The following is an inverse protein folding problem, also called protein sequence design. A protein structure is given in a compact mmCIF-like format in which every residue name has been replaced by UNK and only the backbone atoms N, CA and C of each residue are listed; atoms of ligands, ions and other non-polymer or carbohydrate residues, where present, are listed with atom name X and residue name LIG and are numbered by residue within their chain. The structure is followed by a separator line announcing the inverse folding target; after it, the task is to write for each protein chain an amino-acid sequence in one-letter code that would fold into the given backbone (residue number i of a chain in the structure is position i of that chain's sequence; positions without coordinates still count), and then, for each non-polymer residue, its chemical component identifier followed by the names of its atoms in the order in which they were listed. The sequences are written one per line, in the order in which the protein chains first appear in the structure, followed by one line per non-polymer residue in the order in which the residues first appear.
data_IF_052117759284
#
_entry.id   IF_052117759284
#
_cell.length_a   1.000
_cell.length_b   1.000
_cell.length_c   1.000
_cell.angle_alpha   90.00
_cell.angle_beta   90.00
_cell.angle_gamma   90.00
#
_symmetry.space_group_name_H-M   'P 1'
#
loop_
_entity.id
_entity.type
_entity.pdbx_description
1 polymer ?
#
# COMPACT_ATOMS: atom_id res chain seq x y z
N UNK A 1 9.10 22.17 -31.26
CA UNK A 1 9.30 20.74 -31.07
C UNK A 1 8.59 19.63 -30.70
N UNK A 2 8.10 18.76 -30.61
CA UNK A 2 6.90 17.60 -29.42
C UNK A 2 7.29 17.25 -28.13
N UNK A 3 8.12 17.52 -27.00
CA UNK A 3 8.55 16.87 -26.32
C UNK A 3 7.55 15.77 -25.49
N UNK A 4 6.42 15.31 -26.23
CA UNK A 4 5.44 14.32 -25.60
C UNK A 4 5.29 13.42 -26.02
N UNK A 5 4.76 12.57 -25.06
CA UNK A 5 5.32 10.55 -25.98
C UNK A 5 3.47 10.40 -25.04
N UNK A 6 3.12 9.07 -25.75
CA UNK A 6 1.50 8.55 -24.91
C UNK A 6 2.34 8.03 -23.72
N UNK A 7 1.44 8.35 -22.76
CA UNK A 7 1.94 7.15 -21.27
C UNK A 7 0.64 6.76 -20.78
N UNK A 8 0.79 5.50 -20.00
CA UNK A 8 -0.16 5.20 -19.42
C UNK A 8 -0.63 5.76 -18.43
N UNK A 9 -2.33 6.28 -18.17
CA UNK A 9 -2.98 6.88 -17.09
C UNK A 9 -2.64 6.61 -16.13
N UNK A 10 -1.74 7.38 -15.16
CA UNK A 10 -1.55 7.06 -13.85
C UNK A 10 -2.91 7.12 -12.89
N UNK A 11 -4.00 8.02 -13.30
CA UNK A 11 -5.72 7.72 -13.01
C UNK A 11 -5.73 6.36 -13.08
N UNK A 12 -5.96 6.16 -14.49
CA UNK A 12 -6.32 4.65 -14.85
C UNK A 12 -5.89 3.79 -13.95
N UNK A 13 -4.43 3.67 -13.77
CA UNK A 13 -3.87 2.63 -12.92
C UNK A 13 -4.24 2.48 -11.70
N UNK A 14 -4.10 4.08 -10.80
CA UNK A 14 -4.46 3.98 -9.46
C UNK A 14 -6.82 3.20 -9.35
N UNK A 15 -7.18 3.53 -10.56
CA UNK A 15 -8.58 3.17 -10.80
C UNK A 15 -8.66 1.67 -10.59
N UNK A 16 -7.69 0.92 -11.88
CA UNK A 16 -7.70 -0.71 -11.77
C UNK A 16 -6.97 -1.11 -10.03
N UNK A 17 -6.56 -0.67 -9.68
CA UNK A 17 -5.67 -1.19 -8.43
C UNK A 17 -7.03 -0.97 -7.30
N UNK A 18 -7.78 0.28 -7.44
CA UNK A 18 -9.28 0.17 -6.40
C UNK A 18 -10.02 -0.58 -6.97
N UNK A 19 -10.24 -0.60 -8.53
CA UNK A 19 -11.19 -1.95 -8.46
C UNK A 19 -10.57 -3.45 -8.13
N UNK A 20 -8.90 -3.57 -7.76
CA UNK A 20 -9.02 -5.11 -7.41
C UNK A 20 -8.90 -4.77 -6.29
N UNK A 21 -8.40 -4.08 -5.53
CA UNK A 21 -8.67 -4.06 -4.03
C UNK A 21 -10.24 -4.27 -3.53
N UNK A 22 -11.10 -3.47 -4.02
CA UNK A 22 -12.84 -3.31 -3.41
C UNK A 22 -12.79 -5.10 -4.11
N UNK A 23 -12.86 -5.45 -5.04
CA UNK A 23 -13.25 -6.99 -5.33
C UNK A 23 -12.86 -7.59 -4.80
N UNK A 24 -11.39 -7.89 -4.34
CA UNK A 24 -11.74 -9.08 -2.81
C UNK A 24 -12.40 -8.54 -1.87
N UNK A 25 -12.20 -7.52 -0.98
CA UNK A 25 -12.84 -7.08 -0.25
C UNK A 25 -14.48 -7.81 -0.83
N UNK A 26 -15.09 -7.66 -1.54
CA UNK A 26 -16.52 -7.81 -1.90
C UNK A 26 -16.55 -9.49 -1.90
N UNK A 27 -15.47 -10.10 -2.44
CA UNK A 27 -15.20 -11.08 -1.96
C UNK A 27 -15.36 -11.81 -1.21
N UNK A 28 -14.32 -11.42 -0.40
CA UNK A 28 -14.44 -12.19 1.16
C UNK A 28 -15.73 -11.91 1.85
N UNK A 29 -16.30 -10.53 1.65
CA UNK A 29 -17.71 -10.42 2.53
C UNK A 29 -18.51 -11.40 1.73
N UNK A 30 -18.44 -11.73 0.64
CA UNK A 30 -19.21 -12.88 0.08
C UNK A 30 -18.80 -14.37 0.54
N UNK A 31 -18.22 -14.44 0.81
CA UNK A 31 -17.60 -15.69 1.33
C UNK A 31 -18.03 -15.75 2.74
N UNK A 32 -18.35 -14.28 3.46
CA UNK A 32 -18.27 -14.54 4.43
C UNK A 32 -19.76 -14.44 5.16
N UNK A 33 -20.55 -13.63 4.08
CA UNK A 33 -22.56 -14.20 3.85
C UNK A 33 -22.27 -15.47 3.45
N UNK A 34 -21.99 -16.41 2.87
CA UNK A 34 -22.00 -17.55 2.63
C UNK A 34 -21.79 -18.00 3.69
N UNK A 35 -20.58 -18.54 4.04
CA UNK A 35 -20.67 -19.05 5.66
C UNK A 35 -21.72 -18.87 6.57
N UNK A 36 -21.85 -17.85 6.93
CA UNK A 36 -23.06 -17.17 7.87
C UNK A 36 -24.20 -18.20 7.25
N UNK A 37 -24.58 -17.77 5.78
CA UNK A 37 -25.88 -18.47 5.46
C UNK A 37 -26.20 -19.97 5.67
N UNK A 38 -24.45 -20.40 5.25
CA UNK A 38 -24.63 -21.75 5.41
C UNK A 38 -24.55 -22.66 6.57
N UNK A 39 -24.13 -21.94 7.85
CA UNK A 39 -23.71 -21.61 9.18
C UNK A 39 -25.48 -22.12 9.81
N UNK A 40 -25.89 -20.81 9.48
CA UNK A 40 -27.06 -20.49 10.20
C UNK A 40 -28.46 -21.10 9.49
N UNK A 41 -28.20 -21.90 8.62
CA UNK A 41 -29.01 -23.01 8.34
C UNK A 41 -29.14 -24.21 9.10
N UNK A 42 -27.97 -24.01 9.23
CA UNK A 42 -27.40 -25.78 10.40
C UNK A 42 -27.68 -25.62 11.72
N UNK A 43 -27.56 -24.18 11.92
CA UNK A 43 -27.45 -24.25 13.69
C UNK A 43 -28.28 -23.34 14.21
N UNK A 44 -29.36 -22.61 13.69
CA UNK A 44 -30.85 -22.29 14.23
C UNK A 44 -32.00 -22.24 13.42
N UNK A 45 -32.84 -23.11 13.07
CA UNK A 45 -33.40 -22.89 12.10
C UNK A 45 -35.00 -22.29 12.68
N UNK A 46 -35.30 -22.09 13.76
CA UNK A 46 -36.11 -21.71 14.58
C UNK A 46 -36.81 -23.18 15.79
N UNK A 47 -36.86 -24.42 15.24
CA UNK A 47 -37.04 -25.37 15.37
C UNK A 47 -36.34 -25.69 16.61
N UNK A 48 -36.99 -26.04 18.15
CA UNK A 48 -36.90 -26.71 19.32
C UNK A 48 -37.08 -28.32 19.32
N UNK A 49 -36.47 -28.90 19.95
CA UNK A 49 -36.88 -30.05 20.64
C UNK A 49 -36.28 -29.86 22.23
N UNK A 50 -37.65 -30.57 22.98
CA UNK A 50 -37.52 -30.88 24.58
C UNK A 50 -36.74 -32.37 24.60
N UNK A 51 -36.01 -32.07 25.50
CA UNK A 51 -35.41 -33.50 25.98
C UNK A 51 -35.64 -33.35 27.93
N UNK A 52 -35.99 -33.91 28.37
CA UNK A 52 -36.39 -34.75 29.82
C UNK A 52 -34.94 -35.92 30.24
N UNK A 53 -34.67 -35.71 31.01
CA UNK A 53 -33.74 -36.43 31.85
C UNK A 53 -32.85 -36.11 33.14
N UNK A 54 -32.51 -37.02 34.03
CA UNK A 54 -32.22 -36.58 35.68
C UNK A 54 -30.52 -35.92 35.70
N UNK A 55 -30.38 -34.94 35.89
CA UNK A 55 -28.93 -34.25 35.96
C UNK A 55 -28.04 -35.20 36.13
N UNK A 56 -26.64 -36.13 35.94
CA UNK A 56 -26.01 -36.86 36.78
C UNK A 56 -24.90 -35.91 37.39
N UNK A 57 -24.52 -35.14 36.08
CA UNK A 57 -23.65 -34.32 36.36
C UNK A 57 -23.38 -32.43 36.18
N UNK A 58 -22.83 -32.19 36.71
CA UNK A 58 -22.93 -30.27 36.52
C UNK A 58 -20.96 -29.67 36.73
N UNK A 59 -20.72 -29.66 35.12
CA UNK A 59 -19.73 -29.08 35.48
C UNK A 59 -19.78 -27.22 35.39
N UNK A 60 -19.02 -26.52 36.58
CA UNK A 60 -19.06 -25.28 36.24
C UNK A 60 -17.40 -24.46 35.53
N UNK A 61 -16.80 -25.02 34.88
CA UNK A 61 -15.55 -24.65 33.95
C UNK A 61 -15.70 -23.95 33.00
N UNK A 62 -14.65 -23.70 32.06
CA UNK A 62 -14.86 -22.37 31.43
C UNK A 62 -16.62 -22.15 30.51
N UNK A 63 -17.42 -23.26 31.00
CA UNK A 63 -18.94 -23.59 29.77
C UNK A 63 -19.35 -23.76 30.67
N UNK A 64 -20.57 -23.17 31.13
CA UNK A 64 -21.83 -24.31 32.37
C UNK A 64 -22.25 -25.64 31.49
N UNK A 65 -22.15 -26.78 31.80
CA UNK A 65 -22.62 -27.52 31.53
C UNK A 65 -22.66 -28.66 32.29
N UNK A 66 -24.26 -29.23 31.70
CA UNK A 66 -25.43 -30.25 32.44
C UNK A 66 -25.04 -31.69 32.06
N UNK A 67 -24.85 -32.54 32.55
CA UNK A 67 -25.37 -33.79 31.66
C UNK A 67 -25.87 -34.83 32.17
N UNK A 68 -27.00 -35.07 31.53
CA UNK A 68 -28.26 -36.25 31.98
C UNK A 68 -28.06 -37.69 31.88
N UNK A 69 -28.63 -38.11 31.89
CA UNK A 69 -28.73 -39.81 31.92
C UNK A 69 -28.67 -40.30 30.95
N UNK A 70 -28.70 -39.85 29.83
CA UNK A 70 -28.34 -40.04 28.59
C UNK A 70 -26.76 -39.75 28.37
N UNK A 71 -26.07 -39.51 29.52
CA UNK A 71 -24.56 -39.34 28.89
C UNK A 71 -24.38 -38.08 28.01
N UNK A 72 -25.28 -37.39 27.73
CA UNK A 72 -25.14 -36.11 26.82
C UNK A 72 -24.96 -34.79 27.81
N UNK A 73 -23.67 -33.92 27.39
CA UNK A 73 -23.85 -32.44 28.13
C UNK A 73 -24.33 -31.35 27.08
N UNK A 74 -24.85 -30.22 27.78
CA UNK A 74 -25.47 -29.34 27.47
C UNK A 74 -25.09 -28.03 27.99
N UNK A 75 -24.84 -27.37 26.99
CA UNK A 75 -24.74 -25.90 27.59
C UNK A 75 -25.65 -24.65 27.74
N UNK A 76 -25.60 -24.40 29.17
CA UNK A 76 -26.36 -23.60 29.92
C UNK A 76 -25.74 -22.33 30.27
N UNK A 77 -24.85 -21.97 29.44
CA UNK A 77 -24.47 -20.68 29.41
C UNK A 77 -25.39 -19.43 29.33
N UNK A 78 -26.17 -19.65 27.75
CA UNK A 78 -26.84 -18.61 27.39
C UNK A 78 -28.21 -18.19 28.41
N UNK A 79 -28.91 -19.45 29.51
CA UNK A 79 -30.12 -19.13 30.24
C UNK A 79 -29.15 -18.53 31.83
N UNK A 80 -28.02 -19.00 32.04
CA UNK A 80 -27.65 -18.93 33.15
C UNK A 80 -27.78 -17.18 33.79
N UNK A 81 -28.05 -16.65 33.24
CA UNK A 81 -28.27 -15.62 34.05
C UNK A 81 -29.83 -15.41 34.31
N UNK A 82 -30.49 -15.65 33.44
CA UNK A 82 -32.23 -15.63 33.34
C UNK A 82 -33.17 -16.65 34.36
N UNK A 83 -31.79 -17.78 34.38
CA UNK A 83 -32.52 -18.90 35.34
C UNK A 83 -32.32 -18.47 37.06
N UNK A 84 -31.57 -17.67 37.09
CA UNK A 84 -31.51 -17.19 38.57
C UNK A 84 -31.25 -18.18 39.37
N UNK A 85 -30.54 -19.14 39.21
CA UNK A 85 -30.18 -20.72 40.02
C UNK A 85 -28.65 -19.75 40.85
N UNK A 86 -28.75 -19.69 42.29
CA UNK A 86 -27.49 -19.46 43.01
C UNK A 86 -26.32 -20.68 43.13
N UNK A 87 -26.45 -21.78 42.91
CA UNK A 87 -25.74 -23.09 42.70
C UNK A 87 -26.65 -23.87 41.88
N UNK A 88 -26.13 -24.21 40.82
CA UNK A 88 -26.12 -25.20 40.13
C UNK A 88 -26.26 -26.53 40.26
N UNK A 89 -25.10 -27.09 40.75
CA UNK A 89 -25.35 -28.26 41.86
C UNK A 89 -26.31 -28.72 42.21
N UNK A 90 -27.42 -28.13 43.07
CA UNK A 90 -28.71 -28.19 43.50
C UNK A 90 -29.29 -29.37 42.31
N UNK A 91 -29.21 -29.24 40.51
CA UNK A 91 -30.32 -29.71 39.91
C UNK A 91 -29.47 -31.16 39.82
N UNK A 92 -28.43 -31.43 40.12
CA UNK A 92 -27.90 -32.52 40.57
C UNK A 92 -29.40 -34.21 40.56
N UNK A 93 -29.13 -35.26 40.57
CA UNK A 93 -30.12 -36.00 40.88
C UNK A 93 -31.81 -35.33 40.90
N UNK A 94 -32.01 -34.58 39.87
CA UNK A 94 -33.40 -33.75 39.59
C UNK A 94 -33.49 -34.24 37.97
N UNK A 95 -34.71 -34.81 38.13
CA UNK A 95 -35.28 -34.44 36.66
C UNK A 95 -35.92 -33.24 36.33
N UNK A 96 -34.79 -32.71 34.89
CA UNK A 96 -34.94 -31.50 34.02
C UNK A 96 -35.83 -31.68 32.88
N UNK A 97 -36.71 -30.59 32.46
CA UNK A 97 -36.29 -30.33 31.32
C UNK A 97 -35.97 -29.66 30.78
N UNK A 98 -35.53 -29.39 29.47
CA UNK A 98 -34.62 -28.60 28.97
C UNK A 98 -35.12 -28.46 27.43
N UNK A 99 -35.35 -27.03 26.71
CA UNK A 99 -34.85 -27.40 25.36
C UNK A 99 -34.01 -26.44 24.65
N UNK A 100 -33.90 -27.04 23.46
CA UNK A 100 -32.35 -27.24 22.62
C UNK A 100 -33.04 -27.17 21.47
N UNK A 101 -32.01 -26.82 20.44
CA UNK A 101 -32.24 -26.60 18.76
C UNK A 101 -32.67 -28.06 18.52
N UNK A 102 -33.09 -28.18 17.45
CA UNK A 102 -33.46 -29.76 16.87
C UNK A 102 -32.52 -30.55 16.16
N UNK A 103 -31.43 -29.60 15.85
CA UNK A 103 -30.42 -29.93 14.77
C UNK A 103 -29.17 -28.74 15.68
N UNK A 104 -28.42 -30.09 15.84
CA UNK A 104 -26.79 -29.74 16.74
C UNK A 104 -25.83 -29.46 15.98
N UNK A 105 -25.58 -28.52 16.32
CA UNK A 105 -23.83 -27.61 16.10
C UNK A 105 -22.87 -28.75 15.68
N UNK A 106 -22.55 -28.46 14.15
CA UNK A 106 -21.14 -29.56 13.98
C UNK A 106 -20.90 -29.93 15.06
N UNK A 107 -20.49 -30.91 15.79
CA UNK A 107 -19.79 -31.30 16.83
C UNK A 107 -19.58 -30.15 17.88
N UNK A 108 -20.36 -29.68 18.45
CA UNK A 108 -20.25 -28.76 19.53
C UNK A 108 -21.35 -29.53 20.52
N UNK A 109 -21.20 -28.48 21.63
CA UNK A 109 -21.98 -29.29 23.25
C UNK A 109 -23.73 -28.28 22.76
N UNK A 110 -24.88 -29.05 22.42
CA UNK A 110 -25.95 -28.40 21.96
C UNK A 110 -26.12 -27.06 23.16
N UNK A 111 -26.32 -26.32 22.93
CA UNK A 111 -26.65 -25.17 23.97
C UNK A 111 -28.43 -25.06 24.56
N UNK A 112 -28.97 -24.46 25.48
CA UNK A 112 -30.02 -24.62 26.14
C UNK A 112 -30.82 -23.55 25.57
N UNK A 113 -31.73 -23.45 25.52
CA UNK A 113 -32.84 -21.80 25.21
C UNK A 113 -33.66 -21.76 26.53
N UNK A 114 -34.04 -23.13 26.95
CA UNK A 114 -35.00 -22.89 28.04
C UNK A 114 -34.71 -24.01 29.53
N UNK A 115 -35.25 -23.95 30.41
CA UNK A 115 -34.81 -24.79 31.41
C UNK A 115 -36.27 -24.65 32.69
N UNK A 116 -36.83 -25.93 32.41
CA UNK A 116 -37.72 -25.84 33.12
C UNK A 116 -37.21 -27.11 34.65
N UNK A 117 -37.49 -26.61 35.78
CA UNK A 117 -37.21 -27.74 36.96
C UNK A 117 -38.18 -27.26 37.77
N UNK A 118 -38.55 -28.34 38.17
CA UNK A 118 -40.03 -28.58 39.39
C UNK A 118 -39.33 -27.58 40.38
N UNK A 119 -39.70 -26.53 41.14
CA UNK A 119 -39.72 -26.02 42.46
C UNK A 119 -38.28 -25.62 42.61
N UNK A 120 -37.87 -25.11 41.46
CA UNK A 120 -36.29 -24.55 41.58
C UNK A 120 -36.06 -23.18 40.28
N UNK A 121 -36.46 -23.33 38.96
CA UNK A 121 -36.05 -22.56 38.12
C UNK A 121 -36.59 -22.56 36.60
N UNK A 122 -37.86 -21.76 35.95
CA UNK A 122 -37.72 -21.70 34.97
C UNK A 122 -37.85 -20.64 33.97
N UNK A 123 -37.45 -21.47 32.69
CA UNK A 123 -36.75 -19.98 31.97
C UNK A 123 -37.37 -20.26 30.92
N UNK A 124 -38.31 -19.51 30.11
CA UNK A 124 -39.12 -19.50 29.06
C UNK A 124 -37.73 -19.37 27.40
N UNK A 125 -38.30 -20.60 26.71
CA UNK A 125 -37.25 -20.36 25.63
C UNK A 125 -37.59 -19.26 24.65
N UNK A 126 -38.36 -18.91 24.42
CA UNK A 126 -38.99 -17.70 23.38
C UNK A 126 -38.57 -16.63 23.27
N UNK A 127 -38.33 -15.94 24.90
CA UNK A 127 -37.34 -14.77 24.38
C UNK A 127 -35.50 -14.82 24.20
N UNK A 128 -35.10 -16.24 24.58
CA UNK A 128 -34.19 -16.14 24.05
C UNK A 128 -34.05 -17.08 22.43
N UNK A 129 -34.78 -18.04 22.20
CA UNK A 129 -34.97 -18.28 20.85
C UNK A 129 -35.11 -17.01 20.08
N UNK A 130 -36.18 -16.10 20.46
CA UNK A 130 -36.50 -14.61 20.19
C UNK A 130 -35.00 -14.00 19.70
N UNK A 131 -34.00 -13.78 20.51
CA UNK A 131 -32.79 -12.90 20.52
C UNK A 131 -31.75 -13.23 20.08
N UNK A 132 -32.00 -15.21 20.22
CA UNK A 132 -30.69 -15.56 18.88
C UNK A 132 -31.26 -15.22 17.01
N UNK A 133 -32.62 -15.43 17.21
CA UNK A 133 -32.86 -15.36 15.84
C UNK A 133 -32.45 -13.82 15.45
N UNK A 134 -32.67 -12.68 16.35
CA UNK A 134 -33.19 -11.31 15.80
C UNK A 134 -31.04 -11.02 15.60
N UNK A 135 -30.20 -11.56 16.21
CA UNK A 135 -28.88 -11.43 16.29
C UNK A 135 -28.63 -11.59 14.86
N UNK A 136 -28.94 -12.94 14.62
CA UNK A 136 -28.60 -13.90 13.37
C UNK A 136 -29.13 -12.53 12.29
N UNK A 137 -30.29 -12.28 12.50
CA UNK A 137 -31.33 -11.66 11.10
C UNK A 137 -30.53 -10.32 11.08
N UNK A 138 -29.80 -9.54 11.90
CA UNK A 138 -29.06 -8.45 12.00
C UNK A 138 -27.60 -8.92 11.46
N UNK A 139 -26.81 -9.57 11.45
CA UNK A 139 -25.71 -9.77 11.06
C UNK A 139 -25.60 -10.07 9.60
N UNK A 140 -26.71 -10.72 9.01
CA UNK A 140 -27.21 -11.30 7.57
C UNK A 140 -27.16 -9.80 6.85
N UNK A 141 -28.03 -8.90 7.53
CA UNK A 141 -28.56 -7.96 6.95
C UNK A 141 -27.67 -7.11 6.98
N UNK A 142 -26.92 -7.10 8.24
CA UNK A 142 -25.72 -5.72 7.43
C UNK A 142 -24.38 -6.13 6.71
N UNK A 143 -24.34 -7.51 6.60
CA UNK A 143 -23.35 -8.01 5.39
C UNK A 143 -23.90 -7.66 4.39
N UNK A 144 -25.04 -8.45 4.02
CA UNK A 144 -25.67 -8.25 2.67
C UNK A 144 -26.15 -6.27 1.91
N UNK A 145 -26.02 -5.68 2.94
CA UNK A 145 -25.96 -3.97 2.93
C UNK A 145 -24.42 -3.48 2.56
N UNK A 146 -23.72 -3.93 3.18
CA UNK A 146 -21.75 -3.54 3.05
C UNK A 146 -21.91 -4.60 1.63
N UNK A 147 -22.05 -5.68 1.29
CA UNK A 147 -22.09 -6.09 -0.21
C UNK A 147 -22.53 -5.54 -0.92
N UNK A 148 -23.77 -5.24 -0.77
CA UNK A 148 -24.27 -4.17 -1.73
C UNK A 148 -23.59 -2.72 -2.23
N UNK A 149 -23.11 -2.27 -1.25
CA UNK A 149 -22.54 -0.73 -1.37
C UNK A 149 -20.96 -1.30 -2.18
N UNK A 150 -20.28 -2.29 -1.82
CA UNK A 150 -19.36 -2.83 -2.41
C UNK A 150 -19.50 -2.81 -3.52
N UNK A 151 -20.52 -4.09 -3.94
CA UNK A 151 -20.56 -4.18 -5.52
C UNK A 151 -20.98 -2.61 -6.38
N UNK A 152 -21.93 -1.83 -5.98
CA UNK A 152 -22.17 -0.50 -5.97
C UNK A 152 -20.74 0.10 -6.78
N UNK A 153 -19.97 0.15 -5.67
CA UNK A 153 -18.62 1.06 -5.37
C UNK A 153 -18.15 0.81 -6.90
N UNK A 154 -17.53 -0.68 -7.14
CA UNK A 154 -17.05 -1.38 -8.16
C UNK A 154 -17.48 -1.05 -8.95
N UNK A 155 -19.13 -0.94 -9.27
CA UNK A 155 -19.58 -0.42 -10.51
C UNK A 155 -19.57 0.91 -11.31
N UNK A 156 -18.86 2.01 -10.20
CA UNK A 156 -19.17 3.35 -10.15
C UNK A 156 -17.06 2.97 -10.68
N UNK A 157 -16.30 2.43 -10.24
CA UNK A 157 -14.75 2.27 -10.32
C UNK A 157 -14.77 1.93 -12.18
N UNK A 158 -15.49 0.60 -12.21
CA UNK A 158 -15.21 0.02 -13.52
C UNK A 158 -15.98 1.00 -14.56
N UNK A 159 -17.28 1.98 -14.34
CA UNK A 159 -17.18 2.97 -15.52
C UNK A 159 -16.46 4.17 -15.46
N UNK A 160 -15.73 4.33 -14.34
CA UNK A 160 -14.71 5.88 -14.24
C UNK A 160 -13.60 5.10 -14.85
N UNK A 161 -13.30 3.68 -15.03
CA UNK A 161 -12.25 3.32 -15.56
C UNK A 161 -12.46 3.67 -17.02
N UNK A 162 -13.26 2.77 -17.80
CA UNK A 162 -13.79 3.17 -19.18
C UNK A 162 -13.93 4.65 -19.69
N UNK A 163 -14.30 4.90 -18.70
CA UNK A 163 -14.27 6.67 -19.56
C UNK A 163 -12.83 7.35 -19.13
N UNK A 164 -11.37 6.98 -18.44
CA UNK A 164 -10.72 7.40 -18.22
C UNK A 164 -9.32 6.79 -19.39
N UNK A 165 -8.89 7.88 -20.43
CA UNK A 165 -8.49 7.23 -21.52
C UNK A 165 -6.88 6.46 -21.04
N UNK A 166 -6.70 5.26 -21.54
CA UNK A 166 -5.72 4.66 -21.70
C UNK A 166 -4.21 4.68 -21.41
N UNK A 167 -3.89 6.21 -22.35
CA UNK A 167 -2.81 6.93 -22.69
C UNK A 167 -3.32 7.99 -22.77
N UNK A 168 -2.28 8.99 -22.24
CA UNK A 168 -2.30 10.04 -21.78
C UNK A 168 -0.92 10.90 -22.28
N UNK A 169 -1.02 12.00 -23.07
CA UNK A 169 0.25 12.58 -23.62
C UNK A 169 0.68 12.96 -21.66
N UNK A 170 1.82 12.39 -22.24
CA UNK A 170 3.29 13.05 -20.94
C UNK A 170 4.12 13.26 -21.28
N UNK A 171 4.86 14.46 -20.29
CA UNK A 171 6.18 14.93 -20.66
C UNK A 171 7.86 13.76 -21.11
N UNK A 172 8.18 14.05 -22.10
CA UNK A 172 9.86 12.53 -22.22
C UNK A 172 10.13 13.28 -21.13
N UNK A 173 10.73 14.28 -20.56
CA UNK A 173 11.28 14.85 -19.56
C UNK A 173 10.46 14.52 -18.06
N UNK A 174 9.35 14.54 -18.06
CA UNK A 174 8.84 14.08 -17.16
C UNK A 174 9.00 12.43 -16.56
N UNK A 175 9.12 11.88 -17.68
CA UNK A 175 9.21 10.15 -17.52
C UNK A 175 10.80 10.06 -17.00
N UNK A 176 11.98 10.55 -17.64
CA UNK A 176 13.21 10.64 -17.43
C UNK A 176 13.32 10.62 -15.86
N UNK A 177 13.09 11.88 -15.46
CA UNK A 177 13.13 12.49 -14.43
C UNK A 177 12.89 11.55 -13.14
N UNK A 178 11.55 10.85 -13.80
CA UNK A 178 10.61 9.74 -12.56
C UNK A 178 11.78 8.02 -12.59
N UNK A 179 12.24 8.12 -14.32
CA UNK A 179 13.72 6.98 -13.95
C UNK A 179 14.51 7.03 -12.88
N UNK A 180 15.10 8.24 -13.39
CA UNK A 180 16.28 8.59 -12.87
C UNK A 180 16.02 9.05 -11.51
N UNK A 181 15.05 9.67 -10.75
CA UNK A 181 14.53 9.46 -9.49
C UNK A 181 14.65 7.90 -8.53
N UNK A 182 13.77 7.25 -9.27
CA UNK A 182 14.19 5.36 -8.65
C UNK A 182 15.85 5.14 -8.70
N UNK A 183 16.69 5.57 -9.41
CA UNK A 183 18.05 4.96 -9.28
C UNK A 183 18.62 6.46 -8.34
N UNK A 184 18.06 6.75 -7.28
CA UNK A 184 18.75 7.50 -6.51
C UNK A 184 18.70 7.28 -4.96
N UNK A 185 19.57 7.31 -4.15
CA UNK A 185 19.55 6.93 -2.38
C UNK A 185 18.80 7.60 -1.88
N UNK A 186 18.02 6.56 -1.32
CA UNK A 186 17.26 7.49 -0.40
C UNK A 186 17.98 7.00 1.04
N UNK A 187 17.87 7.94 2.24
CA UNK A 187 18.03 7.62 3.46
C UNK A 187 16.91 6.36 4.07
N UNK A 188 17.63 5.48 4.98
CA UNK A 188 16.88 4.05 5.00
C UNK A 188 15.92 4.30 5.92
N UNK A 189 14.26 4.12 6.09
CA UNK A 189 13.38 4.42 7.00
C UNK A 189 12.78 3.62 7.76
N UNK A 190 13.17 2.31 7.44
CA UNK A 190 12.27 1.26 8.07
C UNK A 190 12.04 1.42 9.31
N UNK A 191 12.36 1.96 10.32
CA UNK A 191 12.07 1.98 11.99
C UNK A 191 10.96 2.95 12.24
N UNK A 192 10.74 4.11 11.55
CA UNK A 192 9.51 4.97 11.66
C UNK A 192 8.27 4.26 11.04
N UNK A 193 7.99 3.41 9.90
CA UNK A 193 7.11 3.12 9.62
C UNK A 193 6.41 1.76 10.14
N UNK A 194 7.26 1.16 10.92
CA UNK A 194 7.01 -0.11 11.77
C UNK A 194 6.04 0.67 12.82
N UNK A 195 6.22 1.82 13.63
CA UNK A 195 5.78 2.40 14.60
C UNK A 195 3.91 2.72 13.75
N UNK A 196 3.93 3.50 12.61
CA UNK A 196 2.23 3.79 12.13
C UNK A 196 2.05 2.14 11.62
N UNK A 197 2.60 1.07 11.36
CA UNK A 197 1.51 -0.38 11.30
C UNK A 197 1.41 -0.90 12.42
N UNK A 198 2.69 -0.61 13.62
CA UNK A 198 1.55 -0.75 14.71
C UNK A 198 0.55 -0.17 15.57
N UNK A 199 0.68 1.59 14.85
CA UNK A 199 -0.41 1.52 15.85
C UNK A 199 -1.71 1.51 14.87
N UNK A 200 -1.68 1.33 13.59
CA UNK A 200 -2.58 1.01 12.88
C UNK A 200 -3.16 -0.51 13.42
N UNK A 201 -2.49 -1.35 13.42
CA UNK A 201 -2.34 -2.71 13.97
C UNK A 201 -3.90 -3.11 14.84
N UNK A 202 -3.13 -1.66 16.31
CA UNK A 202 -3.72 -1.42 17.34
C UNK A 202 -5.04 -0.52 17.60
N UNK A 203 -5.22 -0.12 16.39
CA UNK A 203 -6.25 0.39 16.14
C UNK A 203 -7.98 -0.31 15.59
N UNK A 204 -7.38 -1.29 15.00
CA UNK A 204 -8.48 -2.50 14.92
C UNK A 204 -7.86 -3.48 16.21
N UNK A 205 -7.41 -3.55 16.78
CA UNK A 205 -7.33 -5.11 18.01
C UNK A 205 -8.26 -4.03 18.96
N UNK A 206 -7.95 -2.75 19.57
CA UNK A 206 -8.08 -2.26 20.89
C UNK A 206 -9.71 -2.08 21.13
N UNK A 207 -10.55 -1.87 20.05
CA UNK A 207 -11.67 -1.38 19.72
C UNK A 207 -12.33 -3.01 20.01
N UNK A 208 -12.24 -3.95 19.48
CA UNK A 208 -12.25 -5.39 19.59
C UNK A 208 -12.23 -5.58 20.79
N UNK A 209 -11.35 -5.59 21.69
CA UNK A 209 -10.95 -5.81 22.65
C UNK A 209 -12.31 -5.31 23.50
N UNK A 210 -12.02 -3.87 23.43
CA UNK A 210 -13.14 -3.05 24.50
C UNK A 210 -14.30 -3.71 24.40
N UNK A 211 -14.82 -3.64 23.12
CA UNK A 211 -16.27 -4.29 22.72
C UNK A 211 -16.64 -5.49 23.39
N UNK A 212 -15.44 -6.14 23.66
CA UNK A 212 -15.59 -8.38 23.93
C UNK A 212 -15.78 -7.92 25.41
N UNK A 213 -15.25 -7.03 26.02
CA UNK A 213 -15.30 -6.63 27.57
C UNK A 213 -16.56 -6.09 28.53
N UNK A 214 -16.98 -4.85 27.19
CA UNK A 214 -18.29 -4.08 27.76
C UNK A 214 -19.24 -5.13 26.77
N UNK A 215 -19.92 -5.47 26.56
CA UNK A 215 -20.70 -6.97 25.61
C UNK A 215 -21.44 -7.51 27.05
N UNK A 216 -20.16 -8.06 28.31
CA UNK A 216 -21.00 -8.50 29.48
C UNK A 216 -21.69 -8.01 30.10
N UNK A 217 -21.51 -5.91 29.83
CA UNK A 217 -21.92 -5.71 31.47
C UNK A 217 -22.86 -4.25 30.63
N UNK A 218 -22.75 -4.46 29.43
CA UNK A 218 -24.07 -3.09 28.83
C UNK A 218 -24.62 -3.46 27.31
N UNK A 219 -25.66 -2.70 27.01
CA UNK A 219 -26.31 -3.26 26.35
C UNK A 219 -25.94 -3.11 24.85
N UNK A 220 -26.13 -3.88 23.74
CA UNK A 220 -25.81 -4.51 22.69
C UNK A 220 -25.75 -2.92 21.93
N UNK A 221 -26.72 -1.57 22.19
CA UNK A 221 -26.32 -0.89 21.42
C UNK A 221 -25.23 -0.26 21.77
N UNK A 222 -24.76 0.32 22.90
CA UNK A 222 -24.31 1.31 23.65
C UNK A 222 -22.62 0.53 22.90
N UNK A 223 -22.53 -0.72 23.42
CA UNK A 223 -21.55 -1.22 22.88
C UNK A 223 -21.47 -1.01 21.31
N UNK A 224 -22.40 -1.53 20.34
CA UNK A 224 -21.72 -0.70 19.11
C UNK A 224 -21.71 0.72 18.90
N UNK A 225 -21.86 1.19 19.54
CA UNK A 225 -21.90 3.32 18.96
C UNK A 225 -20.53 3.45 19.71
N UNK A 226 -20.42 2.78 20.98
CA UNK A 226 -18.69 2.98 21.82
C UNK A 226 -17.69 2.48 20.93
N UNK A 227 -17.86 1.08 20.14
CA UNK A 227 -16.84 0.79 19.57
C UNK A 227 -16.94 1.31 17.79
N UNK A 228 -17.86 1.53 17.31
CA UNK A 228 -17.37 2.49 16.11
C UNK A 228 -17.08 3.77 16.28
N UNK A 229 -17.03 4.91 17.50
CA UNK A 229 -16.49 6.25 18.21
C UNK A 229 -14.99 5.80 18.40
N UNK A 230 -14.28 4.78 19.08
CA UNK A 230 -13.24 4.21 19.66
C UNK A 230 -12.51 3.74 18.31
N UNK A 231 -13.16 3.18 17.61
CA UNK A 231 -12.61 2.69 15.94
C UNK A 231 -12.22 4.41 15.20
N UNK A 232 -12.79 5.07 14.91
CA UNK A 232 -13.18 6.15 14.64
C UNK A 232 -12.15 7.11 14.92
N UNK A 233 -12.19 7.07 16.16
CA UNK A 233 -11.08 8.01 17.23
C UNK A 233 -9.69 7.86 16.91
N UNK A 234 -9.46 6.20 16.94
CA UNK A 234 -7.89 5.44 16.57
C UNK A 234 -7.77 6.23 15.20
N UNK A 235 -8.60 5.24 14.08
CA UNK A 235 -7.64 5.86 12.71
C UNK A 235 -7.74 7.12 12.72
N UNK A 236 -8.47 8.12 13.23
CA UNK A 236 -7.70 9.52 12.96
C UNK A 236 -6.32 9.66 13.72
N UNK A 237 -6.50 9.20 14.60
CA UNK A 237 -5.26 9.32 15.61
C UNK A 237 -4.08 9.36 14.36
N UNK A 238 -4.38 7.36 14.41
CA UNK A 238 -3.27 6.92 13.63
C UNK A 238 -2.96 7.44 12.08
N UNK A 239 -4.34 7.75 11.28
CA UNK A 239 -4.29 9.15 10.46
C UNK A 239 -3.00 10.36 10.32
N UNK A 240 -3.24 11.09 11.53
CA UNK A 240 -2.59 12.07 11.90
C UNK A 240 -1.15 11.73 12.12
N UNK A 241 -0.91 10.55 13.07
CA UNK A 241 0.71 10.25 13.51
C UNK A 241 1.19 9.66 11.61
N UNK A 242 0.64 9.05 10.95
CA UNK A 242 1.21 8.30 9.78
C UNK A 242 1.31 9.94 9.13
N UNK A 243 0.56 10.93 8.59
CA UNK A 243 0.86 12.38 8.56
C UNK A 243 2.40 12.96 9.09
N UNK A 244 1.93 12.69 10.62
CA UNK A 244 3.25 13.72 11.54
C UNK A 244 4.73 12.80 10.78
N UNK A 245 4.33 11.42 10.66
CA UNK A 245 5.95 10.65 10.60
C UNK A 245 6.22 10.72 8.97
N UNK A 246 5.16 10.78 8.48
CA UNK A 246 5.92 11.30 6.99
C UNK A 246 6.27 12.62 6.42
N UNK A 247 6.06 13.41 7.63
CA UNK A 247 6.71 15.11 7.50
C UNK A 247 8.20 14.87 8.05
N UNK A 248 8.43 13.92 9.10
CA UNK A 248 9.76 13.60 9.69
C UNK A 248 10.90 13.47 8.78
N UNK A 249 10.11 12.45 7.96
CA UNK A 249 11.21 11.76 7.09
C UNK A 249 11.15 12.01 5.69
N UNK A 250 10.33 13.38 5.29
CA UNK A 250 10.89 13.99 4.65
C UNK A 250 11.28 15.05 4.61
N UNK A 251 11.58 15.71 5.57
CA UNK A 251 12.83 16.59 6.64
C UNK A 251 13.90 15.90 6.31
N UNK A 252 13.95 14.75 6.88
CA UNK A 252 15.06 14.12 7.18
C UNK A 252 15.77 13.84 5.41
N UNK A 253 15.23 13.79 4.66
CA UNK A 253 15.65 13.52 3.35
C UNK A 253 15.95 14.80 2.90
N UNK A 254 15.82 15.54 2.58
CA UNK A 254 16.01 16.91 2.55
C UNK A 254 16.99 17.01 2.91
N UNK A 255 17.53 16.53 4.22
CA UNK A 255 18.65 16.97 4.86
C UNK A 255 19.56 16.41 4.07
N UNK A 256 19.57 15.16 3.84
CA UNK A 256 20.22 14.01 3.21
C UNK A 256 20.40 14.62 1.77
N UNK A 257 19.91 14.93 0.89
CA UNK A 257 19.97 15.38 -0.13
C UNK A 257 20.89 16.93 -0.42
N UNK A 258 20.63 17.56 0.31
CA UNK A 258 20.83 18.89 0.77
C UNK A 258 22.83 18.71 0.38
N UNK A 259 22.89 17.74 1.57
CA UNK A 259 24.38 17.02 1.50
C UNK A 259 25.16 16.87 0.84
N UNK A 260 24.57 15.47 0.12
CA UNK A 260 24.94 14.24 -0.68
C UNK A 260 24.54 14.35 -2.11
N UNK A 261 23.81 15.83 -2.70
CA UNK A 261 23.61 15.81 -3.98
C UNK A 261 24.52 16.54 -4.62
N UNK A 262 24.91 16.27 -6.40
CA UNK A 262 24.41 15.62 -6.71
C UNK A 262 25.00 13.95 -6.62
N UNK A 263 24.59 13.05 -6.96
CA UNK A 263 25.14 11.41 -6.34
C UNK A 263 25.71 10.71 -7.39
N UNK A 264 26.84 10.43 -6.94
CA UNK A 264 27.83 9.16 -8.44
C UNK A 264 26.36 8.44 -8.60
N UNK A 265 26.42 8.23 -10.23
CA UNK A 265 25.08 7.30 -10.87
C UNK A 265 26.00 6.10 -10.69
N UNK A 266 26.90 5.84 -10.92
CA UNK A 266 28.23 4.52 -10.98
C UNK A 266 28.39 3.72 -9.23
N UNK A 267 28.13 4.72 -8.09
CA UNK A 267 27.30 4.12 -6.86
C UNK A 267 26.17 2.75 -7.07
N UNK A 268 26.06 1.61 -7.76
CA UNK A 268 24.61 0.63 -7.15
C UNK A 268 24.69 0.58 -6.03
N UNK A 269 24.96 1.14 -4.79
CA UNK A 269 25.12 0.86 -3.13
C UNK A 269 23.75 0.66 -2.53
N UNK A 270 22.81 1.34 -3.38
CA UNK A 270 21.34 1.75 -3.34
C UNK A 270 20.56 1.10 -4.23
N UNK A 271 20.70 0.06 -5.19
CA UNK A 271 19.88 -0.68 -5.77
C UNK A 271 19.55 -2.31 -4.95
N UNK A 272 18.31 -2.78 -5.46
CA UNK A 272 18.04 -3.80 -4.72
C UNK A 272 17.98 -5.18 -6.23
N UNK A 273 19.27 -5.13 -5.75
CA UNK A 273 19.59 -6.29 -6.69
C UNK A 273 20.67 -7.23 -5.85
N UNK A 274 21.02 -9.00 -6.77
CA UNK A 274 21.97 -9.60 -6.21
C UNK A 274 22.95 -9.20 -5.88
N UNK A 275 23.81 -9.20 -4.70
CA UNK A 275 24.97 -8.93 -4.28
C UNK A 275 26.16 -9.27 -5.31
N UNK A 276 26.24 -10.32 -5.91
CA UNK A 276 27.28 -11.13 -7.18
C UNK A 276 26.87 -9.61 -8.55
N UNK A 277 26.02 -9.97 -9.03
CA UNK A 277 25.58 -9.19 -10.55
C UNK A 277 25.94 -7.19 -10.01
N UNK A 278 25.59 -6.78 -8.61
CA UNK A 278 25.79 -5.44 -8.07
C UNK A 278 27.57 -5.08 -8.53
N UNK A 279 28.22 -6.19 -7.46
CA UNK A 279 29.53 -6.11 -8.10
C UNK A 279 30.17 -6.32 -9.55
N UNK A 280 29.63 -6.55 -10.17
CA UNK A 280 29.92 -7.11 -11.70
C UNK A 280 29.67 -5.97 -12.33
N UNK A 281 28.44 -5.42 -12.01
CA UNK A 281 27.70 -4.31 -13.02
C UNK A 281 28.77 -2.66 -12.85
N UNK A 282 29.14 -2.82 -11.06
CA UNK A 282 29.57 -1.72 -10.73
C UNK A 282 31.07 -1.71 -11.18
N UNK A 283 31.80 -3.12 -11.09
CA UNK A 283 32.95 -3.10 -11.98
C UNK A 283 32.89 -2.73 -13.26
N UNK A 284 32.55 -3.35 -14.10
CA UNK A 284 32.30 -2.75 -15.59
C UNK A 284 32.02 -1.04 -15.53
N UNK A 285 30.75 -0.46 -14.77
CA UNK A 285 30.62 1.07 -15.10
C UNK A 285 32.19 1.82 -14.45
N UNK A 286 32.83 1.31 -12.75
CA UNK A 286 34.05 1.62 -12.86
C UNK A 286 35.02 1.81 -14.09
N UNK A 287 34.92 0.80 -14.37
CA UNK A 287 36.45 0.26 -15.73
C UNK A 287 35.96 1.22 -17.04
N UNK A 288 34.39 1.42 -17.33
CA UNK A 288 34.02 2.53 -18.62
C UNK A 288 34.69 3.72 -17.92
N UNK A 289 33.89 4.32 -17.18
CA UNK A 289 34.64 5.71 -16.64
C UNK A 289 36.05 5.66 -16.45
N UNK A 290 37.18 5.09 -16.24
CA UNK A 290 38.44 4.85 -15.95
C UNK A 290 38.74 4.99 -17.99
N UNK A 291 38.54 4.17 -18.73
CA UNK A 291 38.76 4.53 -19.67
C UNK A 291 38.02 5.39 -20.92
N UNK A 292 36.86 5.64 -20.54
CA UNK A 292 36.20 7.18 -20.84
C UNK A 292 34.98 8.04 -20.18
N UNK A 293 36.23 8.80 -19.39
CA UNK A 293 35.98 9.54 -17.99
C UNK A 293 34.97 11.02 -18.61
N UNK A 294 34.93 11.21 -19.73
CA UNK A 294 34.35 12.10 -20.41
C UNK A 294 33.01 11.92 -21.54
N UNK A 295 32.67 10.79 -21.41
CA UNK A 295 31.60 10.11 -22.36
C UNK A 295 30.48 9.71 -21.37
N UNK A 296 29.28 10.20 -22.12
CA UNK A 296 28.18 10.30 -21.56
C UNK A 296 27.11 9.72 -22.50
N UNK A 297 26.61 9.07 -22.30
CA UNK A 297 24.76 8.44 -22.96
C UNK A 297 23.64 9.29 -22.70
N UNK A 298 23.29 10.17 -24.14
CA UNK A 298 21.75 10.97 -23.84
C UNK A 298 20.83 9.54 -23.59
N UNK A 299 19.78 9.97 -23.46
CA UNK A 299 18.79 9.16 -23.22
C UNK A 299 17.82 8.82 -24.14
N UNK A 300 18.50 9.23 -25.41
CA UNK A 300 18.45 8.61 -27.28
C UNK A 300 19.18 7.16 -27.68
N UNK A 301 19.46 7.63 -26.95
CA UNK A 301 21.08 6.34 -27.36
C UNK A 301 22.61 7.05 -27.83
N UNK A 302 22.58 8.54 -27.82
CA UNK A 302 23.84 8.75 -28.44
C UNK A 302 24.74 8.97 -27.77
N UNK A 303 26.15 8.60 -27.61
CA UNK A 303 27.52 8.97 -26.68
C UNK A 303 27.67 10.58 -27.41
N UNK A 304 28.08 10.97 -26.59
CA UNK A 304 29.06 12.60 -26.29
C UNK A 304 29.95 12.82 -25.62
N UNK A 305 31.29 12.64 -26.34
CA UNK A 305 32.29 13.06 -25.83
C UNK A 305 32.54 14.56 -25.15
N UNK A 306 32.82 14.66 -24.33
CA UNK A 306 33.83 16.37 -23.93
C UNK A 306 34.94 16.34 -23.83
N UNK A 307 34.90 17.90 -24.78
CA UNK A 307 36.37 17.72 -25.62
C UNK A 307 36.87 19.40 -25.16
N UNK A 308 38.24 19.88 -25.12
CA UNK A 308 38.42 21.08 -24.91
C UNK A 308 37.80 22.04 -26.22
N UNK A 309 37.68 21.97 -26.82
CA UNK A 309 36.66 21.97 -28.45
C UNK A 309 35.69 22.36 -28.40
N UNK A 310 34.77 22.02 -27.40
CA UNK A 310 33.08 21.64 -27.59
C UNK A 310 33.11 19.97 -27.09
N UNK A 311 31.75 19.84 -27.41
CA UNK A 311 31.54 18.08 -27.18
C UNK A 311 31.03 17.45 -29.49
N UNK A 312 31.44 16.07 -29.39
CA UNK A 312 31.84 15.48 -30.43
C UNK A 312 30.73 14.09 -29.86
N UNK A 313 29.63 14.08 -31.22
CA UNK A 313 28.46 13.47 -31.15
C UNK A 313 28.70 11.89 -31.53
N UNK A 314 28.82 10.71 -31.42
CA UNK A 314 29.17 9.29 -32.05
C UNK A 314 27.66 8.48 -31.87
N UNK A 315 27.22 8.05 -32.95
CA UNK A 315 26.13 6.97 -32.80
C UNK A 315 26.24 5.68 -32.14
N UNK A 316 25.19 5.16 -31.56
CA UNK A 316 25.72 4.13 -31.55
C UNK A 316 25.48 3.21 -32.82
N UNK A 317 26.74 2.54 -33.24
CA UNK A 317 26.86 1.41 -34.15
C UNK A 317 25.85 0.04 -33.68
N UNK A 318 24.66 -0.12 -34.10
CA UNK A 318 24.22 -1.23 -34.25
C UNK A 318 24.72 -2.79 -34.52
N UNK A 319 26.09 -2.76 -34.86
CA UNK A 319 26.85 -3.86 -35.33
C UNK A 319 27.66 -4.83 -33.86
N UNK A 320 27.16 -4.25 -32.67
CA UNK A 320 27.54 -5.53 -31.63
C UNK A 320 26.24 -6.27 -31.27
N UNK A 321 27.06 -7.22 -31.60
CA UNK A 321 26.56 -8.29 -31.16
C UNK A 321 25.76 -8.55 -29.86
N UNK A 322 24.73 -8.78 -29.41
CA UNK A 322 24.22 -8.63 -28.22
C UNK A 322 24.62 -9.64 -26.55
N UNK A 323 25.86 -9.54 -26.97
CA UNK A 323 26.81 -10.30 -25.65
C UNK A 323 27.70 -10.01 -25.35
N UNK A 324 28.41 -8.59 -25.36
CA UNK A 324 29.20 -8.34 -24.72
C UNK A 324 29.83 -6.86 -24.08
N UNK A 325 29.29 -5.72 -24.89
CA UNK A 325 29.19 -3.85 -23.93
C UNK A 325 28.09 -3.35 -23.71
N UNK A 326 28.22 -2.84 -22.75
CA UNK A 326 27.16 -1.83 -22.18
C UNK A 326 27.24 -0.56 -23.37
N UNK A 327 28.20 -0.19 -23.59
CA UNK A 327 28.76 0.75 -24.38
C UNK A 327 29.61 0.52 -26.05
N UNK A 328 29.03 1.08 -26.66
CA UNK A 328 30.07 0.66 -28.16
C UNK A 328 31.39 1.14 -28.43
N UNK A 329 31.96 0.38 -28.50
CA UNK A 329 34.09 0.69 -28.36
C UNK A 329 34.22 1.32 -29.48
N UNK A 330 33.71 1.87 -30.23
CA UNK A 330 33.85 2.76 -31.66
C UNK A 330 33.79 3.88 -31.56
N UNK A 331 34.49 4.58 -30.66
CA UNK A 331 34.84 6.02 -31.25
C UNK A 331 35.36 6.43 -32.54
N UNK A 332 35.09 5.83 -33.79
CA UNK A 332 35.81 5.99 -34.87
C UNK A 332 35.62 7.66 -35.85
N UNK A 333 34.42 7.96 -35.72
CA UNK A 333 34.59 9.23 -36.65
C UNK A 333 33.44 9.58 -35.72
N UNK A 334 33.35 11.24 -35.09
CA UNK A 334 32.09 11.66 -34.67
C UNK A 334 30.69 12.50 -35.78
N UNK A 335 29.80 11.72 -35.78
CA UNK A 335 28.48 12.10 -36.13
C UNK A 335 28.35 13.64 -36.61
N UNK A 336 28.32 14.34 -35.42
CA UNK A 336 28.53 16.19 -35.08
C UNK A 336 29.43 16.28 -34.04
N UNK A 337 30.39 17.56 -34.54
CA UNK A 337 30.44 18.12 -33.68
C UNK A 337 29.72 19.95 -33.50
N UNK A 338 29.97 20.12 -31.82
CA UNK A 338 29.04 21.08 -31.36
C UNK A 338 30.20 22.10 -30.59
N UNK A 339 30.23 23.56 -30.55
CA UNK A 339 30.82 24.33 -29.41
C UNK A 339 29.87 24.29 -28.45
N UNK A 340 30.25 24.80 -27.09
CA UNK A 340 29.59 24.84 -26.38
C UNK A 340 28.33 25.58 -26.55
N UNK A 341 28.79 27.33 -26.71
CA UNK A 341 28.34 28.78 -27.53
C UNK A 341 26.79 27.36 -28.30
N UNK A 342 26.61 26.41 -28.98
CA UNK A 342 26.01 26.16 -29.63
C UNK A 342 25.19 24.79 -29.10
N UNK A 343 25.17 24.04 -28.10
CA UNK A 343 24.47 23.25 -27.40
C UNK A 343 23.83 24.20 -26.20
N UNK A 344 24.59 25.50 -25.53
CA UNK A 344 23.70 26.43 -24.92
C UNK A 344 22.96 25.78 -23.83
N UNK A 345 23.38 25.16 -23.11
CA UNK A 345 22.92 24.21 -21.96
C UNK A 345 22.15 24.91 -20.98
N UNK A 346 21.32 24.40 -20.24
CA UNK A 346 20.73 24.80 -19.12
C UNK A 346 20.32 24.02 -18.45
N UNK A 347 20.27 24.14 -17.29
CA UNK A 347 19.79 23.06 -16.04
C UNK A 347 18.60 23.33 -15.08
N UNK A 348 17.66 22.39 -15.23
CA UNK A 348 16.30 22.20 -14.75
C UNK A 348 16.09 21.24 -13.41
N UNK A 349 15.48 21.87 -12.71
CA UNK A 349 15.56 21.16 -11.51
C UNK A 349 14.08 20.46 -11.11
N UNK A 350 13.64 19.42 -10.82
CA UNK A 350 12.82 18.58 -10.68
C UNK A 350 12.67 18.09 -9.34
N UNK A 351 11.68 18.27 -8.27
CA UNK A 351 11.27 17.35 -7.12
C UNK A 351 10.12 16.29 -7.23
N UNK A 352 10.93 14.95 -7.16
CA UNK A 352 9.95 14.19 -7.42
C UNK A 352 9.51 13.67 -6.25
N UNK A 353 8.43 13.65 -5.53
CA UNK A 353 7.96 13.17 -4.54
C UNK A 353 9.03 13.22 -2.61
N UNK A 354 8.25 12.81 -1.97
CA UNK A 354 8.85 12.96 -0.64
C UNK A 354 9.84 11.89 -0.61
N UNK A 355 10.52 11.46 -1.13
CA UNK A 355 11.09 10.03 -1.19
C UNK A 355 12.76 10.31 -2.02
N UNK A 356 12.42 11.23 -3.30
CA UNK A 356 13.48 11.30 -4.09
C UNK A 356 13.44 12.90 -4.83
N UNK A 357 13.58 14.19 -3.48
CA UNK A 357 13.50 15.54 -3.47
C UNK A 357 13.87 16.12 -4.62
N UNK A 358 14.79 16.00 -5.45
CA UNK A 358 15.97 16.76 -6.19
C UNK A 358 16.10 15.53 -7.68
N UNK A 359 15.33 15.95 -8.50
CA UNK A 359 16.72 15.47 -9.55
C UNK A 359 16.90 16.89 -10.76
N UNK A 360 18.34 17.05 -11.05
CA UNK A 360 18.60 18.16 -12.12
C UNK A 360 19.06 17.58 -13.36
N UNK A 361 17.95 17.90 -14.43
CA UNK A 361 18.66 17.72 -15.85
C UNK A 361 19.02 18.56 -16.50
N UNK A 362 20.53 18.74 -16.79
CA UNK A 362 21.49 19.31 -17.77
C UNK A 362 20.92 19.29 -19.60
N UNK A 363 20.02 20.19 -20.10
CA UNK A 363 19.64 19.82 -21.18
C UNK A 363 20.21 21.13 -22.29
N UNK A 364 20.23 20.32 -23.70
CA UNK A 364 20.77 21.54 -24.91
C UNK A 364 19.46 22.26 -24.98
N UNK A 365 19.97 23.55 -25.36
CA UNK A 365 18.96 24.09 -26.13
C UNK A 365 19.49 24.59 -27.74
N UNK A 366 19.33 23.45 -28.34
CA UNK A 366 19.88 23.77 -29.74
C UNK A 366 19.11 24.49 -30.81
N UNK A 367 19.24 25.45 -31.57
CA UNK A 367 18.59 26.39 -32.05
C UNK A 367 18.22 25.56 -33.07
N UNK A 368 16.56 26.68 -33.49
CA UNK A 368 15.73 25.66 -34.31
C UNK A 368 15.89 25.85 -35.61
N UNK A 369 16.79 26.62 -36.14
CA UNK A 369 17.15 26.99 -37.46
C UNK A 369 18.39 26.11 -38.22
N UNK A 370 18.90 25.26 -37.05
CA UNK A 370 20.47 24.40 -37.74
C UNK A 370 19.63 23.26 -38.32
N UNK A 371 21.14 22.73 -39.34
CA UNK A 371 21.07 21.60 -39.80
C UNK A 371 21.53 20.55 -38.84
N UNK A 372 20.84 19.58 -38.82
CA UNK A 372 21.42 18.79 -37.34
C UNK A 372 21.04 17.53 -37.97
N UNK A 373 21.87 16.28 -37.00
CA UNK A 373 21.36 15.18 -37.72
C UNK A 373 20.20 14.60 -37.55
N UNK A 374 18.92 14.08 -38.56
CA UNK A 374 17.74 14.13 -37.62
C UNK A 374 17.62 12.70 -36.24
N UNK A 375 18.53 12.51 -35.89
CA UNK A 375 19.14 11.60 -34.28
C UNK A 375 18.83 13.05 -33.65
N UNK A 376 19.10 14.24 -34.05
CA UNK A 376 18.62 15.30 -32.76
C UNK A 376 17.62 16.02 -32.79
N UNK A 377 16.50 15.02 -33.39
CA UNK A 377 15.42 15.57 -33.25
C UNK A 377 14.69 16.00 -32.22
N UNK A 378 15.36 15.95 -31.22
CA UNK A 378 15.27 16.59 -29.50
C UNK A 378 16.84 17.14 -28.98
N UNK A 379 16.45 17.65 -28.33
CA UNK A 379 17.40 18.38 -27.31
C UNK A 379 18.08 17.23 -26.61
N UNK A 380 19.59 17.19 -26.34
CA UNK A 380 20.40 16.29 -25.32
C UNK A 380 19.51 16.76 -24.04
N UNK A 381 19.77 15.45 -23.20
CA UNK A 381 19.60 15.28 -22.03
C UNK A 381 20.25 14.73 -21.04
N UNK A 382 20.48 15.18 -19.73
CA UNK A 382 21.59 14.27 -18.67
C UNK A 382 20.83 14.45 -17.56
N UNK A 383 21.18 13.61 -17.02
CA UNK A 383 20.88 13.57 -15.27
C UNK A 383 22.02 13.67 -14.64
N UNK A 384 22.00 15.24 -13.70
CA UNK A 384 22.84 15.28 -13.26
C UNK A 384 23.97 14.81 -12.38
N UNK A 385 24.82 14.01 -12.49
CA UNK A 385 25.81 13.30 -11.72
C UNK A 385 26.71 13.85 -11.29
N UNK A 386 27.14 13.37 -9.98
CA UNK A 386 28.75 14.08 -9.41
C UNK A 386 29.67 13.95 -10.87
N UNK A 387 30.01 12.96 -11.57
CA UNK A 387 30.87 12.70 -13.13
C UNK A 387 30.56 13.68 -13.96
N UNK A 388 29.43 14.02 -14.13
CA UNK A 388 28.70 14.73 -15.13
C UNK A 388 29.62 16.05 -14.13
N UNK A 389 29.07 16.67 -13.43
CA UNK A 389 29.64 17.80 -13.09
C UNK A 389 30.73 17.88 -13.18
N UNK A 390 32.06 16.87 -12.78
CA UNK A 390 33.44 17.51 -12.67
C UNK A 390 33.87 17.69 -13.95
N UNK A 391 32.87 16.87 -14.98
CA UNK A 391 33.43 16.81 -16.37
C UNK A 391 33.45 18.31 -17.11
N UNK A 392 31.52 18.55 -16.91
CA UNK A 392 31.00 20.09 -17.18
C UNK A 392 32.27 21.17 -16.76
N UNK A 393 33.18 20.83 -15.02
CA UNK A 393 33.98 22.09 -14.29
C UNK A 393 35.06 22.01 -15.10
N UNK A 394 35.42 20.23 -15.62
CA UNK A 394 36.87 20.26 -15.82
C UNK A 394 37.21 20.89 -17.63
N UNK A 395 35.97 20.98 -18.24
CA UNK A 395 36.41 22.09 -19.73
C UNK A 395 35.69 23.20 -19.54
N UNK A 396 35.18 23.42 -18.40
CA UNK A 396 34.51 24.92 -18.32
C UNK A 396 33.44 25.51 -19.34
N UNK A 397 32.27 24.08 -19.14
CA UNK A 397 30.92 24.12 -20.28
C UNK A 397 30.29 25.24 -19.45
N UNK A 398 29.71 26.30 -20.12
CA UNK A 398 28.77 27.22 -19.57
C UNK A 398 27.33 26.49 -19.67
N UNK A 399 26.59 26.52 -18.35
CA UNK A 399 25.55 25.88 -17.97
C UNK A 399 24.31 26.90 -17.58
N UNK A 400 23.23 27.25 -18.04
CA UNK A 400 22.53 28.15 -17.25
C UNK A 400 21.68 27.90 -15.98
N UNK A 401 21.63 28.33 -15.24
CA UNK A 401 21.05 28.19 -13.46
C UNK A 401 21.51 27.19 -12.90
N UNK A 402 22.60 26.37 -13.55
CA UNK A 402 23.60 25.41 -12.78
C UNK A 402 23.66 25.47 -11.31
N UNK A 403 24.63 26.46 -11.26
CA UNK A 403 25.52 27.01 -9.95
C UNK A 403 24.17 27.82 -8.78
N UNK A 404 23.23 28.27 -9.57
CA UNK A 404 21.60 28.75 -8.53
C UNK A 404 21.18 27.83 -7.95
N UNK A 405 20.83 26.92 -8.87
CA UNK A 405 19.96 25.66 -8.23
C UNK A 405 20.83 24.84 -7.58
N UNK A 406 22.16 24.28 -7.73
CA UNK A 406 22.94 23.91 -7.03
C UNK A 406 23.66 24.96 -5.70
N UNK A 407 23.53 25.93 -5.07
CA UNK A 407 23.60 27.13 -4.22
C UNK A 407 22.10 27.12 -3.56
N UNK A 408 20.90 26.76 -3.86
CA UNK A 408 20.16 26.80 -2.90
C UNK A 408 19.14 25.20 -2.97
N UNK A 409 19.78 24.52 -3.59
CA UNK A 409 19.00 22.66 -3.28
C UNK A 409 17.71 22.68 -2.20
N UNK A 410 17.71 23.37 -1.00
CA UNK A 410 16.92 23.45 -0.07
C UNK A 410 15.61 24.02 -0.45
N UNK A 411 16.00 25.32 -0.87
CA UNK A 411 14.90 25.83 -1.14
C UNK A 411 14.09 24.93 -2.74
N UNK A 412 14.80 24.74 -3.44
CA UNK A 412 13.88 23.94 -4.67
C UNK A 412 13.42 22.61 -4.18
N UNK A 413 14.11 22.43 -3.35
CA UNK A 413 13.28 20.99 -2.41
C UNK A 413 11.86 21.40 -1.02
N UNK A 414 11.73 22.71 -0.69
CA UNK A 414 11.11 22.76 0.11
C UNK A 414 9.97 23.37 -0.79
N UNK A 415 9.77 24.50 -1.46
CA UNK A 415 8.85 25.20 -2.35
C UNK A 415 7.99 23.69 -3.46
N UNK A 416 8.57 22.89 -4.11
CA UNK A 416 8.02 22.28 -4.52
C UNK A 416 7.44 21.04 -3.88
N UNK A 417 7.81 20.84 -2.66
CA UNK A 417 7.24 19.53 -1.93
C UNK A 417 5.67 19.82 -1.34
N UNK A 418 5.75 21.42 -0.87
CA UNK A 418 4.17 21.46 -0.63
C UNK A 418 3.09 21.92 -1.80
N UNK A 419 3.74 22.26 -2.95
CA UNK A 419 2.97 22.41 -4.25
C UNK A 419 2.08 21.05 -4.66
N UNK A 420 1.15 20.53 -4.08
CA UNK A 420 0.13 19.94 -4.51
C UNK A 420 -0.82 21.03 -4.91
N UNK A 421 -0.94 20.49 -6.46
CA UNK A 421 -2.20 21.10 -7.49
C UNK A 421 -1.64 23.02 -7.37
N UNK A 422 -1.18 23.14 -9.27
CA UNK A 422 -2.25 24.29 -9.38
C UNK A 422 -2.45 23.56 -10.90
N UNK A 423 -3.73 23.64 -11.40
CA UNK A 423 -4.94 23.46 -11.47
C UNK A 423 -4.39 22.74 -13.50
N UNK A 424 -4.51 21.60 -14.18
CA UNK A 424 -5.02 21.87 -15.64
C UNK A 424 -6.53 20.95 -15.47
#
# INVERSE_FOLDING_TARGET
MKNTLPLPSKKRNAINTAILVTAIFLVLTLILLYVLHTQLKKDFNGKTQTVQGVVTQVNLGDSLLITLDDEKSYNCNLIKQTANISDWNVLQGKTITIVVPQESLNGNTPFVLGLSVPDVAEVNFEDTLAQKTQENATGRTVCAIVAGVLACVVCVLIALRIRTPQFVEGSFLQLLVQSHATMQPSKKRTDLWIIVICAFALSFIVPFAVASVMEKQQSETVVGITTVSLFAGMLAATSVLAWYVNKIIHAQNVAFYKENYPFDLADLSFLTIKKEKKQELQQQIEKELQENPHCYCDELGMNIKFTEQGAELYDFQDDLDYTSEVFGTDFATPVAKFTYEQLNFEAMPFCISAQCPLVIIVKSRLPEEGNYPEILTNDLHFCLSKNLLETLETFNVPVENLHEILSNKEAYMKEYSFRKKRKG
#
